data_IF_479901471802
#
_entry.id   IF_479901471802
#
_cell.length_a   1.000
_cell.length_b   1.000
_cell.length_c   1.000
_cell.angle_alpha   90.00
_cell.angle_beta   90.00
_cell.angle_gamma   90.00
#
_symmetry.space_group_name_H-M   'P 1'
#
loop_
_entity.id
_entity.type
_entity.pdbx_description
1 polymer ?
#
# COMPACT_ATOMS: atom_id res chain seq x y z
N UNK A 1 -94.51 21.08 -26.77
CA UNK A 1 -93.41 21.12 -26.52
C UNK A 1 -92.50 20.73 -26.97
N UNK A 2 -92.37 20.72 -28.40
CA UNK A 2 -91.29 21.33 -29.65
C UNK A 2 -90.08 20.72 -29.56
N UNK A 3 -89.25 20.22 -30.78
CA UNK A 3 -90.30 20.42 -32.10
C UNK A 3 -88.78 19.40 -33.05
N UNK A 4 -89.18 18.23 -33.48
CA UNK A 4 -89.07 18.68 -35.19
C UNK A 4 -87.50 18.00 -35.25
N UNK A 5 -86.48 17.30 -36.05
CA UNK A 5 -86.99 16.76 -37.38
C UNK A 5 -86.54 15.70 -37.49
N UNK A 6 -85.98 14.76 -38.81
CA UNK A 6 -86.31 13.53 -39.92
C UNK A 6 -85.25 13.53 -40.14
N UNK A 7 -84.52 12.74 -40.74
CA UNK A 7 -84.28 11.79 -41.71
C UNK A 7 -82.96 11.99 -42.42
N UNK A 8 -82.09 11.18 -42.91
CA UNK A 8 -81.44 10.87 -43.77
C UNK A 8 -79.68 10.24 -44.20
N UNK A 9 -79.23 9.37 -44.80
CA UNK A 9 -77.73 9.28 -45.44
C UNK A 9 -76.95 10.14 -45.64
N UNK A 10 -75.79 9.02 -44.90
CA UNK A 10 -75.10 8.54 -46.31
C UNK A 10 -72.98 8.45 -45.89
N UNK A 11 -72.97 7.04 -45.99
CA UNK A 11 -71.37 6.54 -46.29
C UNK A 11 -70.32 7.66 -45.98
N UNK A 12 -69.25 7.84 -45.21
CA UNK A 12 -68.28 7.99 -45.79
C UNK A 12 -66.84 7.29 -44.56
N UNK A 13 -65.50 7.01 -45.13
CA UNK A 13 -64.76 6.24 -44.10
C UNK A 13 -63.85 7.49 -44.02
N UNK A 14 -63.58 7.88 -42.68
CA UNK A 14 -61.84 7.95 -41.73
C UNK A 14 -62.11 8.00 -40.23
N UNK A 15 -61.30 7.08 -39.99
CA UNK A 15 -60.42 6.60 -38.78
C UNK A 15 -60.88 7.66 -38.06
N UNK A 16 -61.50 7.20 -37.18
CA UNK A 16 -61.31 8.60 -35.42
C UNK A 16 -61.45 7.74 -34.25
N UNK A 17 -60.43 7.94 -33.72
CA UNK A 17 -60.17 7.37 -31.95
C UNK A 17 -61.16 7.34 -31.21
N UNK A 18 -61.76 6.26 -30.49
CA UNK A 18 -63.16 5.96 -29.43
C UNK A 18 -61.54 6.48 -28.63
N UNK A 19 -61.79 7.17 -27.66
CA UNK A 19 -61.06 8.02 -26.53
C UNK A 19 -62.24 7.16 -25.11
N UNK A 20 -60.85 5.83 -24.94
CA UNK A 20 -61.32 5.58 -23.74
C UNK A 20 -60.82 6.17 -22.49
N UNK A 21 -61.87 6.74 -21.65
CA UNK A 21 -61.77 6.92 -20.17
C UNK A 21 -61.14 5.72 -19.51
N UNK A 22 -60.01 5.62 -19.49
CA UNK A 22 -59.02 4.99 -18.73
C UNK A 22 -58.55 5.96 -18.02
N UNK A 23 -59.75 6.03 -16.18
CA UNK A 23 -59.24 6.67 -15.12
C UNK A 23 -57.66 6.12 -14.79
N UNK A 24 -56.70 6.76 -14.79
CA UNK A 24 -55.38 7.11 -15.07
C UNK A 24 -55.60 6.84 -13.30
N UNK A 25 -55.63 6.10 -12.69
CA UNK A 25 -55.33 5.52 -11.43
C UNK A 25 -53.56 5.57 -11.37
N UNK A 26 -52.72 6.99 -10.33
CA UNK A 26 -51.61 6.42 -10.41
C UNK A 26 -51.07 4.86 -9.74
N UNK A 27 -50.05 4.20 -10.91
CA UNK A 27 -50.19 3.14 -10.02
C UNK A 27 -49.31 3.60 -8.92
N UNK A 28 -49.91 3.45 -7.74
CA UNK A 28 -49.06 3.69 -6.73
C UNK A 28 -47.89 2.78 -6.65
N UNK A 29 -46.87 2.69 -6.35
CA UNK A 29 -45.53 2.06 -6.44
C UNK A 29 -45.67 1.29 -4.83
N UNK A 30 -46.21 0.44 -4.65
CA UNK A 30 -46.38 -0.72 -3.84
C UNK A 30 -45.14 -0.79 -2.62
N UNK A 31 -45.23 0.30 -2.24
CA UNK A 31 -43.82 0.31 -0.72
C UNK A 31 -44.34 -0.75 0.11
N UNK A 32 -43.55 -1.60 0.72
CA UNK A 32 -43.28 -2.77 1.72
C UNK A 32 -44.04 -2.52 2.97
N UNK A 33 -44.85 -2.82 3.15
CA UNK A 33 -45.78 -3.69 4.10
C UNK A 33 -45.28 -4.35 4.97
N UNK A 34 -44.94 -4.05 6.13
CA UNK A 34 -43.99 -5.58 6.88
C UNK A 34 -44.89 -5.98 7.93
N UNK A 35 -46.23 -5.29 7.94
CA UNK A 35 -47.22 -6.16 8.67
C UNK A 35 -47.88 -6.88 7.63
N UNK A 36 -48.37 -7.09 6.55
CA UNK A 36 -48.68 -8.01 6.06
C UNK A 36 -47.70 -8.87 5.14
N UNK A 37 -46.62 -8.23 4.67
CA UNK A 37 -45.72 -9.59 3.97
C UNK A 37 -45.26 -10.71 4.90
N UNK A 38 -45.33 -11.77 3.90
CA UNK A 38 -45.20 -13.17 4.86
C UNK A 38 -44.12 -13.92 4.80
N UNK A 39 -43.06 -13.36 4.36
CA UNK A 39 -41.91 -13.93 3.92
C UNK A 39 -41.01 -14.09 4.83
N UNK A 40 -40.63 -13.14 5.84
CA UNK A 40 -40.15 -12.85 6.84
C UNK A 40 -40.75 -12.21 8.29
N UNK A 41 -40.28 -12.46 9.45
CA UNK A 41 -41.01 -12.08 10.62
C UNK A 41 -40.87 -10.09 10.14
N UNK A 42 -42.37 -9.48 10.99
CA UNK A 42 -41.69 -7.88 10.87
C UNK A 42 -41.13 -7.58 11.21
N UNK A 43 -40.17 -7.83 12.09
CA UNK A 43 -38.82 -7.51 12.70
C UNK A 43 -37.91 -7.30 11.95
N UNK A 44 -37.68 -8.49 11.19
CA UNK A 44 -36.62 -8.22 9.93
C UNK A 44 -36.82 -7.17 8.69
N UNK A 45 -38.44 -7.15 8.45
CA UNK A 45 -38.93 -6.48 7.56
C UNK A 45 -38.85 -5.08 7.76
N UNK A 46 -38.99 -4.80 9.35
CA UNK A 46 -38.60 -3.58 9.38
C UNK A 46 -36.86 -2.94 9.41
N UNK A 47 -36.22 -3.98 9.85
CA UNK A 47 -34.97 -4.08 10.01
C UNK A 47 -34.20 -3.66 8.77
N UNK A 48 -34.50 -4.64 7.45
CA UNK A 48 -34.04 -4.05 5.75
C UNK A 48 -34.79 -2.57 5.73
N UNK A 49 -35.48 -2.26 5.96
CA UNK A 49 -36.19 -0.75 5.60
C UNK A 49 -34.92 -0.18 6.63
N UNK A 50 -34.81 0.24 7.85
CA UNK A 50 -34.25 0.96 8.44
C UNK A 50 -32.82 0.84 7.74
N UNK A 51 -32.22 -0.14 7.52
CA UNK A 51 -31.18 0.12 6.40
C UNK A 51 -30.99 0.88 5.05
N UNK A 52 -32.35 0.32 4.11
CA UNK A 52 -32.58 1.08 3.44
C UNK A 52 -32.61 2.73 3.76
N UNK A 53 -33.35 2.96 4.61
CA UNK A 53 -33.42 4.12 4.91
C UNK A 53 -32.14 5.30 5.21
N UNK A 54 -31.25 4.38 6.19
CA UNK A 54 -30.60 5.03 6.61
C UNK A 54 -29.37 4.98 5.73
N UNK A 55 -29.45 4.38 4.95
CA UNK A 55 -28.62 4.69 3.77
C UNK A 55 -28.74 4.89 2.58
N UNK A 56 -29.81 5.75 2.33
CA UNK A 56 -30.09 6.93 1.65
C UNK A 56 -30.91 5.57 0.05
N UNK A 57 -31.28 4.64 0.41
CA UNK A 57 -32.21 3.93 -0.20
C UNK A 57 -32.78 4.13 -1.82
N UNK A 58 -33.11 5.52 -2.01
CA UNK A 58 -33.55 5.41 -2.95
C UNK A 58 -32.71 6.49 -4.07
N UNK A 59 -31.19 6.62 -3.48
CA UNK A 59 -30.12 7.18 -4.31
C UNK A 59 -29.40 5.87 -4.73
N UNK A 60 -29.48 4.35 -4.53
CA UNK A 60 -28.99 3.54 -4.41
C UNK A 60 -29.07 3.24 -6.14
N UNK A 61 -27.70 2.48 -7.07
CA UNK A 61 -27.15 2.46 -7.76
C UNK A 61 -28.17 1.27 -9.13
N UNK A 62 -29.30 0.93 -8.28
CA UNK A 62 -30.09 -0.61 -8.89
C UNK A 62 -31.26 -0.21 -8.88
N UNK A 63 -31.92 1.21 -8.72
CA UNK A 63 -33.27 1.51 -8.43
C UNK A 63 -34.55 0.54 -9.28
N UNK A 64 -33.74 0.64 -10.33
CA UNK A 64 -34.60 0.01 -11.58
C UNK A 64 -34.75 -1.65 -11.87
N UNK A 65 -33.56 -2.27 -11.38
CA UNK A 65 -33.81 -3.75 -11.10
C UNK A 65 -34.20 -4.88 -10.38
N UNK A 66 -35.56 -3.86 -9.16
CA UNK A 66 -36.25 -5.01 -8.36
C UNK A 66 -35.19 -4.10 -7.24
N UNK A 67 -35.34 -3.09 -7.42
CA UNK A 67 -34.61 -2.96 -5.86
C UNK A 67 -35.50 -2.51 -4.64
N UNK A 68 -35.10 -3.04 -3.32
CA UNK A 68 -35.81 -2.15 -2.08
C UNK A 68 -36.50 -1.54 -1.90
N UNK A 69 -37.83 -1.95 -0.81
CA UNK A 69 -38.89 -1.36 -0.52
C UNK A 69 -39.98 -1.20 -1.74
N UNK A 70 -39.97 -2.06 -2.62
CA UNK A 70 -40.64 -1.92 -4.22
C UNK A 70 -41.75 -3.02 -4.00
N UNK A 71 -41.47 -4.23 -3.68
CA UNK A 71 -42.44 -5.04 -3.68
C UNK A 71 -42.80 -5.92 -2.20
N UNK A 72 -43.50 -6.24 -1.88
CA UNK A 72 -44.36 -7.07 -0.49
C UNK A 72 -43.26 -8.19 -0.20
N UNK A 73 -42.11 -8.57 -0.94
CA UNK A 73 -41.74 -9.68 -1.10
C UNK A 73 -40.46 -9.28 -0.92
N UNK A 74 -39.71 -9.42 0.52
CA UNK A 74 -38.08 -8.69 1.16
C UNK A 74 -37.31 -9.87 0.38
N UNK A 75 -38.04 -11.35 0.40
CA UNK A 75 -36.82 -12.78 -0.11
C UNK A 75 -36.36 -12.31 -1.50
N UNK A 76 -37.25 -11.49 -2.39
CA UNK A 76 -36.88 -11.57 -3.93
C UNK A 76 -36.23 -9.97 -4.39
N UNK A 77 -35.97 -9.25 -2.84
CA UNK A 77 -35.25 -8.44 -3.11
C UNK A 77 -33.87 -8.57 -3.53
N UNK A 78 -32.95 -7.88 -4.49
CA UNK A 78 -32.01 -7.84 -5.22
C UNK A 78 -30.44 -8.16 -3.73
N UNK A 79 -30.15 -8.57 -3.73
CA UNK A 79 -29.11 -9.11 -2.32
C UNK A 79 -29.30 -9.43 -1.67
N UNK A 80 -31.09 -10.30 -0.90
CA UNK A 80 -31.21 -10.53 0.26
C UNK A 80 -31.65 -12.01 0.02
N UNK A 81 -30.80 -12.97 0.95
CA UNK A 81 -31.29 -14.58 0.56
C UNK A 81 -32.23 -14.57 1.54
N UNK A 82 -32.95 -15.33 1.78
CA UNK A 82 -33.82 -15.97 2.72
C UNK A 82 -33.93 -17.24 2.55
N UNK A 83 -33.65 -18.11 3.82
CA UNK A 83 -33.82 -19.36 4.67
C UNK A 83 -34.91 -19.73 5.40
N UNK A 84 -35.48 -21.02 4.89
CA UNK A 84 -36.08 -21.43 6.07
C UNK A 84 -37.57 -19.92 6.64
N UNK A 85 -37.61 -18.44 6.04
CA UNK A 85 -38.57 -17.55 6.78
C UNK A 85 -37.72 -16.83 7.26
N UNK A 86 -36.51 -16.54 7.10
CA UNK A 86 -35.13 -15.39 7.79
C UNK A 86 -34.44 -15.06 6.45
N UNK A 87 -33.98 -13.99 7.32
CA UNK A 87 -32.60 -13.52 5.98
C UNK A 87 -31.82 -13.85 6.55
N UNK A 88 -31.08 -14.55 6.03
CA UNK A 88 -29.79 -15.04 6.14
C UNK A 88 -28.32 -14.41 5.34
N UNK A 89 -28.57 -13.62 4.05
CA UNK A 89 -27.69 -13.13 3.70
C UNK A 89 -27.79 -11.57 2.75
N UNK A 90 -27.32 -10.71 3.39
CA UNK A 90 -27.69 -9.17 2.64
C UNK A 90 -26.01 -8.92 2.16
N UNK A 91 -26.10 -8.73 0.59
CA UNK A 91 -24.91 -8.84 -0.64
C UNK A 91 -25.66 -7.56 -1.38
N UNK A 92 -24.81 -6.26 -0.83
CA UNK A 92 -25.27 -4.93 -1.73
C UNK A 92 -23.82 -4.26 -2.02
N UNK A 93 -22.63 -5.26 -2.29
CA UNK A 93 -21.33 -4.11 -2.92
C UNK A 93 -21.40 -3.11 -3.97
N UNK A 94 -20.96 -2.30 -4.04
CA UNK A 94 -20.89 -1.39 -5.15
C UNK A 94 -22.04 -0.64 -5.68
N UNK A 95 -22.99 -0.22 -4.64
CA UNK A 95 -24.31 0.31 -4.50
C UNK A 95 -24.45 1.67 -3.85
N UNK A 96 -23.55 2.31 -3.70
CA UNK A 96 -23.96 3.65 -3.57
C UNK A 96 -24.50 3.96 -2.31
N UNK A 97 -24.07 2.88 -1.48
CA UNK A 97 -24.69 3.35 0.35
C UNK A 97 -24.13 4.21 0.83
N UNK A 98 -25.11 5.32 1.51
CA UNK A 98 -23.99 6.64 2.28
C UNK A 98 -25.34 6.78 2.85
N UNK A 99 -24.61 6.59 4.49
CA UNK A 99 -25.14 6.78 5.51
C UNK A 99 -24.49 6.06 6.43
N UNK A 100 -24.88 5.65 7.84
CA UNK A 100 -24.65 5.10 8.78
C UNK A 100 -25.30 3.57 8.92
N UNK A 101 -24.20 2.66 9.44
CA UNK A 101 -24.97 0.93 9.56
C UNK A 101 -26.24 1.69 10.69
N UNK A 102 -27.18 1.48 10.62
CA UNK A 102 -28.60 0.85 11.63
C UNK A 102 -28.28 -0.18 12.54
N UNK A 103 -28.77 -0.17 13.67
CA UNK A 103 -29.00 -1.58 14.58
C UNK A 103 -29.58 -2.55 13.33
N UNK A 104 -28.96 -4.06 13.28
CA UNK A 104 -29.61 -4.59 12.75
C UNK A 104 -29.46 -6.12 13.67
N UNK A 105 -29.95 -5.86 14.87
CA UNK A 105 -29.67 -7.21 15.72
C UNK A 105 -31.26 -7.77 15.91
N UNK A 106 -32.06 -7.65 14.81
CA UNK A 106 -33.19 -7.73 14.96
C UNK A 106 -32.92 -9.15 13.73
N UNK A 107 -32.10 -8.88 12.97
CA UNK A 107 -31.93 -10.16 11.37
C UNK A 107 -30.88 -11.27 12.50
N UNK A 108 -31.66 -11.82 13.43
CA UNK A 108 -31.03 -13.05 14.19
C UNK A 108 -30.41 -14.41 13.49
N UNK A 109 -30.40 -14.55 12.24
CA UNK A 109 -30.31 -15.81 11.51
C UNK A 109 -28.88 -15.10 10.51
N UNK A 110 -28.76 -13.85 10.17
CA UNK A 110 -28.12 -13.69 9.04
C UNK A 110 -26.47 -13.92 9.45
N UNK A 111 -25.79 -14.67 8.03
CA UNK A 111 -24.92 -15.39 8.84
C UNK A 111 -23.77 -14.25 7.76
N UNK A 112 -24.13 -14.12 6.52
CA UNK A 112 -23.01 -13.00 6.09
C UNK A 112 -23.78 -11.57 5.54
N UNK A 113 -23.16 -10.38 5.57
CA UNK A 113 -22.95 -9.18 5.38
C UNK A 113 -22.37 -8.68 4.76
N UNK A 114 -22.40 -8.34 3.53
CA UNK A 114 -21.61 -8.08 2.41
C UNK A 114 -21.89 -6.69 1.95
N UNK A 115 -21.29 -5.39 2.47
CA UNK A 115 -21.66 -4.09 1.85
C UNK A 115 -20.71 -3.19 1.50
N UNK A 116 -19.34 -4.09 1.45
CA UNK A 116 -18.18 -3.87 0.69
C UNK A 116 -18.38 -2.51 -0.37
N UNK A 117 -17.34 -1.67 -0.73
CA UNK A 117 -17.42 -0.68 -1.69
C UNK A 117 -18.29 0.25 -2.05
N UNK A 118 -18.53 0.69 -1.10
CA UNK A 118 -20.11 1.53 -0.30
C UNK A 118 -19.34 3.00 -0.07
N UNK A 119 -20.52 4.32 0.14
CA UNK A 119 -20.00 5.52 0.84
C UNK A 119 -20.67 5.12 2.13
N UNK A 120 -20.60 4.13 3.31
CA UNK A 120 -20.89 3.94 4.68
C UNK A 120 -20.10 4.89 5.44
N UNK A 121 -20.45 5.49 6.67
CA UNK A 121 -19.72 6.97 7.11
C UNK A 121 -20.28 6.02 8.48
N UNK A 122 -19.48 7.25 9.43
CA UNK A 122 -19.89 6.68 10.86
C UNK A 122 -19.17 5.32 11.99
N UNK A 123 -18.90 5.07 13.02
CA UNK A 123 -18.24 3.98 13.87
C UNK A 123 -19.04 2.93 13.62
N UNK A 124 -18.52 1.68 13.66
CA UNK A 124 -19.36 0.22 13.86
C UNK A 124 -19.43 0.21 15.49
N UNK A 125 -20.62 -0.24 15.37
CA UNK A 125 -21.07 -0.64 16.99
C UNK A 125 -21.34 -2.20 16.77
N UNK A 126 -20.42 -3.08 17.68
CA UNK A 126 -21.25 -4.18 17.67
C UNK A 126 -22.02 -4.80 18.21
N UNK A 127 -22.39 -3.77 18.97
CA UNK A 127 -23.84 -4.01 19.57
C UNK A 127 -25.33 -3.94 18.25
N UNK A 128 -24.80 -3.53 17.63
CA UNK A 128 -25.95 -3.47 16.19
C UNK A 128 -25.35 -4.18 15.24
N UNK A 129 -24.27 -5.37 15.52
CA UNK A 129 -24.34 -6.32 14.62
C UNK A 129 -25.19 -7.92 15.18
N UNK A 130 -25.73 -8.41 14.21
CA UNK A 130 -26.55 -9.77 14.94
C UNK A 130 -24.88 -10.89 15.27
N UNK A 131 -25.24 -11.98 15.97
CA UNK A 131 -23.98 -12.69 17.14
C UNK A 131 -24.21 -13.52 16.05
N UNK A 132 -25.16 -13.87 14.84
CA UNK A 132 -25.23 -15.40 14.51
C UNK A 132 -24.06 -15.14 12.77
N UNK A 133 -23.71 -13.62 12.60
CA UNK A 133 -22.43 -13.00 11.64
C UNK A 133 -21.60 -14.62 11.30
N UNK A 134 -21.47 -14.75 10.73
CA UNK A 134 -20.13 -15.86 10.21
C UNK A 134 -19.31 -15.40 8.89
N UNK A 135 -19.58 -13.85 8.33
CA UNK A 135 -19.28 -13.38 6.91
C UNK A 135 -19.40 -11.93 7.35
N UNK A 136 -18.54 -10.89 7.83
CA UNK A 136 -18.87 -9.37 7.58
C UNK A 136 -17.86 -8.45 6.46
N UNK A 137 -18.19 -8.17 5.83
CA UNK A 137 -17.48 -7.52 4.80
C UNK A 137 -18.20 -6.10 4.55
N UNK A 138 -16.89 -5.40 5.54
CA UNK A 138 -17.52 -3.51 5.16
C UNK A 138 -16.01 -2.38 4.74
N UNK A 139 -15.40 -3.38 3.73
CA UNK A 139 -13.92 -2.63 3.19
C UNK A 139 -14.77 -1.74 2.13
N UNK A 140 -13.54 -0.62 2.02
CA UNK A 140 -13.59 0.52 0.94
C UNK A 140 -15.09 1.04 1.11
N UNK A 141 -14.99 2.31 2.37
CA UNK A 141 -16.05 2.90 2.91
C UNK A 141 -15.74 3.81 3.31
N UNK A 142 -16.22 4.74 4.05
CA UNK A 142 -15.79 5.78 4.78
C UNK A 142 -16.47 5.64 6.53
N UNK A 143 -16.21 4.43 6.69
CA UNK A 143 -16.27 4.02 8.13
C UNK A 143 -15.45 4.97 8.74
N UNK A 144 -15.42 5.09 10.45
CA UNK A 144 -14.64 6.04 11.14
C UNK A 144 -14.85 5.79 12.35
N UNK A 145 -14.11 5.93 13.03
CA UNK A 145 -13.75 5.87 14.90
C UNK A 145 -12.73 4.45 15.11
N UNK A 146 -12.93 4.22 16.05
CA UNK A 146 -12.44 3.06 17.38
C UNK A 146 -13.17 1.67 15.78
N UNK A 147 -11.89 0.52 16.12
CA UNK A 147 -12.08 -0.35 15.42
C UNK A 147 -13.13 -1.28 16.26
N UNK A 148 -14.15 -2.47 15.83
CA UNK A 148 -15.20 -2.73 16.68
C UNK A 148 -13.94 -3.69 17.48
N UNK A 149 -15.03 -4.55 18.42
CA UNK A 149 -14.48 -5.43 19.97
C UNK A 149 -15.41 -6.74 19.17
N UNK A 150 -15.29 -7.69 18.23
CA UNK A 150 -16.15 -9.32 18.00
C UNK A 150 -15.41 -10.01 18.37
N UNK A 151 -14.91 -10.26 19.98
CA UNK A 151 -14.64 -11.26 20.51
C UNK A 151 -15.76 -12.11 21.04
N UNK A 152 -17.10 -11.63 20.60
CA UNK A 152 -18.06 -12.52 21.23
C UNK A 152 -18.93 -12.70 20.15
N UNK A 153 -18.62 -12.70 19.22
CA UNK A 153 -18.86 -13.21 17.66
C UNK A 153 -18.46 -14.60 17.43
N UNK A 154 -18.91 -15.74 18.37
CA UNK A 154 -18.03 -16.64 18.16
C UNK A 154 -18.44 -17.97 17.03
N UNK A 155 -18.90 -17.29 15.75
CA UNK A 155 -19.16 -17.92 14.40
C UNK A 155 -19.17 -18.04 13.48
N UNK A 156 -18.17 -16.08 13.71
CA UNK A 156 -17.78 -15.63 12.51
C UNK A 156 -15.97 -16.39 12.16
N UNK A 157 -15.98 -16.33 10.95
CA UNK A 157 -15.26 -16.99 10.04
C UNK A 157 -14.34 -15.91 8.97
N UNK A 158 -14.81 -14.85 8.52
CA UNK A 158 -14.45 -14.06 8.25
C UNK A 158 -14.61 -12.64 8.42
N UNK A 159 -13.60 -11.43 8.63
CA UNK A 159 -13.77 -10.00 8.64
C UNK A 159 -13.05 -9.08 7.70
N UNK A 160 -13.69 -8.06 6.75
CA UNK A 160 -12.92 -7.06 6.33
C UNK A 160 -13.08 -5.78 6.41
N UNK A 161 -12.44 -4.75 6.76
CA UNK A 161 -12.50 -3.53 7.27
C UNK A 161 -11.71 -2.57 6.41
N UNK A 162 -10.94 -3.07 5.43
CA UNK A 162 -10.01 -2.36 4.46
C UNK A 162 -10.31 -1.76 4.08
N UNK A 163 -9.49 -0.44 3.86
CA UNK A 163 -9.98 0.58 3.00
C UNK A 163 -11.28 1.95 3.90
N UNK A 164 -10.74 1.82 4.87
CA UNK A 164 -11.69 2.61 6.10
C UNK A 164 -11.28 3.74 6.98
N UNK A 165 -11.56 4.78 7.20
CA UNK A 165 -10.83 5.51 8.78
C UNK A 165 -10.69 5.44 9.64
N UNK A 166 -11.07 4.02 10.00
CA UNK A 166 -11.05 2.51 11.20
C UNK A 166 -9.75 3.38 12.02
N UNK A 167 -9.55 3.33 13.20
CA UNK A 167 -8.55 3.60 14.49
C UNK A 167 -8.68 2.33 15.42
N UNK A 168 -7.21 2.23 15.93
CA UNK A 168 -7.36 1.17 17.48
C UNK A 168 -6.98 -0.05 16.64
N UNK A 169 -7.17 -1.29 17.33
CA UNK A 169 -7.34 -2.41 17.09
C UNK A 169 -8.26 -3.12 16.86
N UNK A 170 -8.48 -3.85 15.87
CA UNK A 170 -9.30 -5.30 15.72
C UNK A 170 -9.62 -6.17 16.90
N UNK A 171 -10.98 -6.28 17.62
CA UNK A 171 -10.66 -7.46 18.25
C UNK A 171 -11.34 -8.55 17.82
N UNK A 172 -10.83 -9.88 17.63
CA UNK A 172 -11.61 -10.70 17.05
C UNK A 172 -11.71 -12.00 18.07
N UNK A 173 -12.80 -13.17 17.67
CA UNK A 173 -13.22 -14.25 18.51
C UNK A 173 -11.85 -15.14 18.27
N UNK A 174 -11.86 -16.20 19.42
CA UNK A 174 -10.79 -16.84 19.34
C UNK A 174 -10.82 -17.87 18.21
N UNK A 175 -11.87 -17.95 17.88
CA UNK A 175 -12.21 -19.17 16.44
C UNK A 175 -11.42 -18.36 14.95
N UNK A 176 -11.22 -17.46 15.29
CA UNK A 176 -10.38 -16.46 13.94
C UNK A 176 -9.13 -16.21 14.14
N UNK A 177 -8.50 -16.35 15.52
CA UNK A 177 -7.41 -15.86 15.89
C UNK A 177 -6.60 -17.07 16.87
N UNK A 178 -6.92 -18.51 16.59
CA UNK A 178 -6.04 -19.49 16.72
C UNK A 178 -6.14 -21.07 16.18
N UNK A 179 -7.27 -21.09 15.73
CA UNK A 179 -7.68 -22.75 15.52
C UNK A 179 -7.54 -22.51 13.79
N UNK A 180 -6.78 -23.46 13.12
CA UNK A 180 -6.07 -23.79 12.16
C UNK A 180 -5.20 -22.88 10.97
N UNK A 181 -4.70 -22.44 12.34
CA UNK A 181 -3.96 -21.42 11.59
C UNK A 181 -2.29 -21.67 12.11
N UNK A 182 -1.15 -21.87 10.97
CA UNK A 182 0.21 -21.94 11.14
C UNK A 182 0.52 -21.12 12.28
N UNK A 183 0.44 -19.74 11.98
CA UNK A 183 1.03 -18.73 12.76
C UNK A 183 2.14 -18.00 12.11
N UNK A 184 2.86 -17.09 12.62
CA UNK A 184 4.00 -16.69 12.00
C UNK A 184 4.75 -16.04 13.12
N UNK A 185 6.06 -15.77 12.75
CA UNK A 185 6.74 -15.02 13.75
C UNK A 185 7.38 -13.73 13.42
N UNK A 186 7.65 -12.93 15.13
CA UNK A 186 7.25 -11.79 14.70
C UNK A 186 8.54 -11.08 16.02
N UNK A 187 9.51 -10.28 15.87
CA UNK A 187 9.92 -9.97 16.94
C UNK A 187 9.30 -9.17 18.21
N UNK A 188 9.46 -9.73 19.32
CA UNK A 188 9.06 -9.54 20.44
C UNK A 188 8.71 -7.61 20.83
N UNK A 189 10.14 -7.03 20.60
CA UNK A 189 10.74 -5.68 20.70
C UNK A 189 10.54 -5.38 19.13
N UNK A 190 9.98 -3.93 19.29
CA UNK A 190 10.53 -3.25 18.18
C UNK A 190 11.48 -2.55 18.17
N UNK A 191 12.15 -2.32 18.73
CA UNK A 191 14.16 -1.67 18.58
C UNK A 191 14.63 -2.70 20.29
N UNK A 192 15.49 -2.71 19.69
CA UNK A 192 16.85 -2.55 20.93
C UNK A 192 18.39 -2.14 20.67
N UNK A 193 18.64 -2.02 21.59
CA UNK A 193 19.49 -0.80 22.25
C UNK A 193 21.16 -1.26 22.99
N UNK A 194 22.05 -1.85 22.84
CA UNK A 194 23.11 -2.64 23.23
C UNK A 194 24.64 -1.60 23.25
N UNK A 195 25.17 -2.18 24.35
CA UNK A 195 26.58 -1.09 24.46
C UNK A 195 27.66 -1.81 23.40
N UNK A 196 28.48 -1.66 23.00
CA UNK A 196 29.82 -2.39 22.32
C UNK A 196 30.66 -3.04 23.72
N UNK A 197 30.41 -3.05 24.96
CA UNK A 197 31.48 -3.47 25.47
C UNK A 197 30.13 -5.02 26.29
N UNK A 198 29.01 -4.72 25.98
CA UNK A 198 27.94 -5.61 26.42
C UNK A 198 28.17 -6.99 25.82
N UNK A 199 29.29 -7.23 24.67
CA UNK A 199 29.52 -8.65 23.78
C UNK A 199 28.28 -9.31 23.28
N UNK A 200 27.10 -9.52 24.21
CA UNK A 200 26.28 -10.00 23.21
C UNK A 200 25.23 -9.58 23.88
N UNK A 201 24.07 -9.58 22.47
CA UNK A 201 22.86 -9.06 22.61
C UNK A 201 21.85 -10.12 22.01
N UNK A 202 21.22 -10.60 23.74
CA UNK A 202 19.76 -11.39 23.60
C UNK A 202 18.56 -11.08 22.83
N UNK A 203 18.61 -11.58 21.06
CA UNK A 203 17.18 -10.82 20.67
C UNK A 203 16.06 -12.02 20.77
N UNK A 204 15.00 -11.37 21.02
CA UNK A 204 13.63 -11.96 20.78
C UNK A 204 12.45 -12.39 20.13
N UNK A 205 12.35 -13.31 19.52
CA UNK A 205 11.10 -13.71 18.97
C UNK A 205 10.37 -14.52 19.02
N UNK A 206 8.73 -14.05 18.76
CA UNK A 206 7.62 -14.85 19.51
C UNK A 206 6.74 -15.25 18.32
N UNK A 207 6.29 -16.17 18.40
CA UNK A 207 5.44 -17.12 17.23
C UNK A 207 3.78 -16.17 17.56
N UNK A 208 2.67 -15.91 16.28
CA UNK A 208 1.67 -15.04 16.55
C UNK A 208 0.89 -15.46 15.62
N UNK A 209 -0.68 -14.50 15.78
CA UNK A 209 -1.68 -15.45 14.32
C UNK A 209 -1.79 -16.90 14.65
N UNK A 210 -1.23 -17.84 15.43
CA UNK A 210 -1.29 -19.27 15.11
C UNK A 210 -0.60 -20.19 15.88
N UNK A 211 -0.77 -21.64 15.96
CA UNK A 211 0.27 -22.36 16.75
C UNK A 211 0.48 -23.91 16.17
N UNK A 212 -0.67 -23.89 15.09
CA UNK A 212 -0.79 -25.26 14.74
C UNK A 212 0.49 -25.64 13.54
N UNK A 213 0.74 -26.89 13.38
CA UNK A 213 1.83 -27.10 12.55
C UNK A 213 3.14 -26.66 12.77
N UNK A 214 4.76 -27.31 12.19
CA UNK A 214 6.09 -26.46 12.83
C UNK A 214 6.35 -25.13 11.49
N UNK A 215 6.43 -24.39 12.36
CA UNK A 215 7.04 -23.16 11.19
C UNK A 215 8.60 -23.11 11.87
N UNK A 216 9.55 -22.65 10.65
CA UNK A 216 10.73 -22.40 10.99
C UNK A 216 11.19 -21.41 9.63
N UNK A 217 11.44 -20.13 10.85
CA UNK A 217 11.92 -18.91 10.26
C UNK A 217 14.00 -18.30 10.07
N UNK A 218 14.15 -18.11 9.26
CA UNK A 218 15.23 -17.86 9.29
C UNK A 218 15.43 -16.17 9.61
N UNK A 219 16.91 -16.18 10.16
CA UNK A 219 17.04 -14.66 10.64
C UNK A 219 18.62 -14.29 10.09
N UNK A 220 18.50 -12.98 9.23
CA UNK A 220 19.71 -12.24 8.88
C UNK A 220 19.97 -10.76 9.97
N UNK A 221 21.02 -10.68 9.44
CA UNK A 221 21.60 -9.40 10.42
C UNK A 221 22.09 -8.78 8.96
N UNK A 222 21.72 -7.35 8.36
CA UNK A 222 22.06 -6.66 7.55
C UNK A 222 22.85 -4.97 8.24
N UNK A 223 23.80 -4.60 8.53
CA UNK A 223 24.50 -3.67 8.20
C UNK A 223 23.61 -2.32 7.82
N UNK A 224 23.75 -1.09 7.99
CA UNK A 224 22.92 0.10 8.23
C UNK A 224 24.33 0.99 8.21
N UNK A 225 24.75 1.51 9.29
CA UNK A 225 25.84 2.18 9.58
C UNK A 225 26.40 1.08 10.23
N UNK A 226 26.27 0.69 11.50
CA UNK A 226 27.53 -0.58 11.80
C UNK A 226 27.87 -1.79 10.36
N UNK A 227 29.18 -1.70 10.79
CA UNK A 227 30.39 -2.65 9.55
C UNK A 227 29.99 -3.72 10.15
N UNK A 228 30.18 -5.45 9.87
CA UNK A 228 30.26 -6.33 10.42
C UNK A 228 31.59 -6.86 10.22
N UNK A 229 32.27 -7.05 11.30
CA UNK A 229 33.45 -7.64 11.12
C UNK A 229 34.31 -6.07 11.97
N UNK A 230 33.86 -5.69 12.40
CA UNK A 230 34.18 -4.17 12.88
C UNK A 230 33.41 -3.99 14.31
N UNK A 231 32.03 -4.07 14.19
CA UNK A 231 31.47 -3.18 15.52
C UNK A 231 30.51 -4.46 15.58
N UNK A 232 30.12 -5.56 15.09
CA UNK A 232 29.19 -6.89 15.41
C UNK A 232 29.76 -8.13 14.59
N UNK A 233 29.69 -9.62 14.61
CA UNK A 233 29.96 -10.31 14.08
C UNK A 233 28.47 -10.76 13.45
N UNK A 234 28.84 -11.28 12.21
CA UNK A 234 28.01 -11.26 11.43
C UNK A 234 27.26 -12.89 11.75
N UNK A 235 26.01 -12.89 12.01
CA UNK A 235 25.02 -14.06 12.31
C UNK A 235 23.58 -14.16 11.52
N UNK A 236 23.71 -15.61 10.84
CA UNK A 236 22.26 -16.01 10.24
C UNK A 236 22.03 -17.39 10.78
N UNK A 237 20.74 -17.85 11.10
CA UNK A 237 20.55 -18.97 11.73
C UNK A 237 18.26 -18.94 11.63
N UNK A 238 17.99 -20.39 12.00
CA UNK A 238 16.55 -20.46 11.79
C UNK A 238 16.37 -20.79 13.23
N UNK A 239 14.82 -20.22 13.60
CA UNK A 239 14.42 -20.48 14.73
C UNK A 239 13.50 -21.48 14.65
N UNK A 240 13.41 -22.29 15.48
CA UNK A 240 11.96 -23.49 14.90
C UNK A 240 10.82 -23.77 15.77
N UNK A 241 9.80 -23.77 15.62
CA UNK A 241 8.44 -23.70 16.77
C UNK A 241 7.71 -25.51 16.34
N UNK A 242 7.56 -26.02 17.18
CA UNK A 242 6.92 -27.80 16.64
C UNK A 242 5.87 -27.11 17.23
N UNK A 243 5.07 -27.95 16.73
CA UNK A 243 3.16 -27.88 16.29
C UNK A 243 2.93 -27.81 18.05
N UNK A 244 1.76 -27.00 18.20
CA UNK A 244 1.58 -26.38 19.46
C UNK A 244 2.79 -25.57 20.26
N UNK A 245 3.04 -25.14 19.93
CA UNK A 245 4.66 -24.74 20.53
C UNK A 245 4.63 -22.89 20.55
N UNK A 246 4.09 -22.78 21.65
CA UNK A 246 3.82 -21.37 21.56
C UNK A 246 5.30 -20.28 22.58
N UNK A 247 6.12 -21.17 22.96
CA UNK A 247 7.38 -20.53 23.71
C UNK A 247 8.10 -19.73 23.03
N UNK A 248 8.33 -18.08 22.91
CA UNK A 248 9.28 -17.48 22.60
C UNK A 248 10.79 -18.07 22.37
N UNK A 249 11.15 -18.19 21.46
CA UNK A 249 12.74 -17.84 20.91
C UNK A 249 13.91 -16.94 21.07
N UNK A 250 14.81 -17.40 21.10
CA UNK A 250 16.20 -16.49 21.08
C UNK A 250 16.99 -16.38 20.14
N UNK A 251 18.08 -15.43 19.87
CA UNK A 251 19.15 -15.94 18.96
C UNK A 251 20.33 -14.53 19.89
N UNK A 252 20.98 -15.12 19.58
CA UNK A 252 22.17 -13.97 20.11
C UNK A 252 23.49 -13.37 19.00
N UNK A 253 23.60 -12.32 18.73
CA UNK A 253 24.36 -11.04 18.32
C UNK A 253 25.30 -11.12 18.70
N UNK A 254 26.79 -11.56 18.59
CA UNK A 254 27.93 -10.96 19.01
C UNK A 254 27.94 -9.31 18.80
N UNK A 255 28.44 -8.39 19.76
CA UNK A 255 28.85 -7.37 19.91
C UNK A 255 30.23 -7.16 19.70
N UNK A 256 31.20 -6.43 18.80
CA UNK A 256 32.58 -5.81 18.95
C UNK A 256 32.70 -5.04 19.48
N UNK A 257 33.67 -5.26 20.84
CA UNK A 257 33.94 -3.93 21.24
C UNK A 257 35.24 -3.52 20.98
N UNK A 258 35.57 -1.97 20.72
CA UNK A 258 36.95 -1.15 19.96
C UNK A 258 37.02 -0.27 21.05
N UNK A 259 37.86 0.17 20.36
CA UNK A 259 38.40 1.84 21.13
C UNK A 259 38.43 2.91 20.43
N UNK A 260 37.24 3.05 19.39
CA UNK A 260 37.43 4.01 18.37
C UNK A 260 35.51 4.66 18.83
N UNK A 261 35.81 5.93 19.23
CA UNK A 261 34.64 6.85 18.99
C UNK A 261 34.37 7.19 17.33
N UNK A 262 33.42 6.23 16.92
CA UNK A 262 32.14 6.47 15.84
C UNK A 262 30.84 6.88 16.27
N UNK A 263 30.51 6.84 17.20
CA UNK A 263 29.21 7.40 17.50
C UNK A 263 28.01 5.73 17.14
N UNK A 264 26.71 6.17 17.83
CA UNK A 264 25.65 5.33 18.17
C UNK A 264 25.66 4.76 16.44
N UNK A 265 25.81 3.06 16.11
CA UNK A 265 25.56 3.10 14.91
C UNK A 265 24.34 1.75 15.01
N UNK A 266 23.93 1.42 14.16
CA UNK A 266 22.68 0.38 13.93
C UNK A 266 22.71 -0.30 12.36
N UNK A 267 22.09 -1.64 13.05
CA UNK A 267 22.03 -2.84 12.13
C UNK A 267 20.50 -3.05 11.82
N UNK A 268 20.72 -4.04 10.86
CA UNK A 268 18.92 -4.48 10.75
C UNK A 268 18.85 -5.84 10.96
N UNK A 269 17.65 -6.67 11.38
CA UNK A 269 17.32 -7.66 12.00
C UNK A 269 16.53 -8.02 10.86
N UNK A 270 16.14 -9.46 10.34
CA UNK A 270 15.10 -9.89 9.42
C UNK A 270 14.83 -11.19 9.92
N UNK A 271 13.26 -11.30 9.95
CA UNK A 271 12.78 -12.32 9.81
C UNK A 271 12.08 -12.82 8.59
N UNK A 272 12.47 -13.92 8.06
CA UNK A 272 12.43 -14.50 7.22
C UNK A 272 11.86 -15.86 6.81
N UNK A 273 10.89 -15.97 6.04
CA UNK A 273 10.31 -17.14 5.93
C UNK A 273 10.35 -17.68 4.51
N UNK A 274 11.34 -18.24 3.97
CA UNK A 274 11.33 -19.02 2.44
C UNK A 274 12.03 -17.55 1.50
N UNK A 275 11.81 -16.80 0.65
CA UNK A 275 12.33 -15.52 0.15
C UNK A 275 11.10 -14.05 0.36
N UNK A 276 10.59 -14.51 1.55
CA UNK A 276 9.28 -12.97 2.08
C UNK A 276 10.40 -12.94 3.19
N UNK A 277 9.94 -11.27 3.82
CA UNK A 277 10.43 -10.57 5.05
C UNK A 277 9.08 -10.71 5.44
N UNK A 278 9.45 -11.42 6.46
CA UNK A 278 8.25 -11.22 7.82
C UNK A 278 8.51 -10.14 8.38
N UNK A 279 8.93 -9.52 9.01
CA UNK A 279 9.57 -8.87 10.40
C UNK A 279 10.97 -7.85 10.17
N UNK A 280 11.50 -7.09 10.91
CA UNK A 280 12.09 -6.36 10.45
C UNK A 280 12.24 -5.58 12.03
N UNK A 281 13.48 -5.48 13.12
CA UNK A 281 13.88 -4.88 13.98
C UNK A 281 15.35 -3.91 13.52
N UNK A 282 15.24 -2.92 14.02
CA UNK A 282 16.72 -1.93 14.31
C UNK A 282 17.50 -2.41 15.86
N UNK A 283 18.13 -2.25 15.77
CA UNK A 283 19.33 -2.32 16.87
C UNK A 283 20.06 -1.56 16.72
N UNK A 284 20.37 -0.55 17.71
CA UNK A 284 21.53 0.19 17.76
C UNK A 284 22.47 0.00 18.77
N UNK A 285 23.71 -0.01 18.54
CA UNK A 285 25.18 -0.36 18.59
C UNK A 285 24.97 1.24 19.61
N UNK A 286 25.68 0.87 20.82
CA UNK A 286 25.91 2.29 21.31
C UNK A 286 27.14 2.49 21.85
N UNK A 287 28.34 3.09 20.79
CA UNK A 287 29.68 3.65 21.05
C UNK A 287 29.41 4.03 22.47
N UNK A 288 30.59 3.13 23.29
CA UNK A 288 30.14 3.69 24.94
C UNK A 288 31.84 3.52 25.34
N UNK A 289 32.78 4.15 24.54
CA UNK A 289 33.80 4.55 24.17
C UNK A 289 33.77 5.76 24.87
N UNK A 290 35.50 6.27 25.41
CA UNK A 290 35.27 7.42 25.98
C UNK A 290 36.79 8.02 25.26
N UNK A 291 36.41 9.67 25.01
CA UNK A 291 37.73 10.21 24.44
C UNK A 291 38.49 10.40 25.45
N UNK A 292 39.65 9.50 25.23
CA UNK A 292 40.76 9.66 26.12
C UNK A 292 41.65 11.31 25.34
N UNK A 293 41.08 12.31 26.54
CA UNK A 293 41.29 13.39 26.57
C UNK A 293 42.83 13.16 27.84
N UNK A 294 44.13 13.57 27.54
CA UNK A 294 44.85 13.44 28.73
C UNK A 294 44.00 15.09 29.68
N UNK A 295 44.26 14.68 31.07
CA UNK A 295 43.74 16.11 31.69
C UNK A 295 44.60 16.83 31.77
N UNK A 296 44.29 18.19 31.67
CA UNK A 296 44.58 19.40 33.02
C UNK A 296 43.21 19.56 34.05
N UNK A 297 43.39 19.99 35.12
CA UNK A 297 42.44 19.67 35.87
C UNK A 297 41.32 20.92 36.11
N UNK A 298 39.78 19.93 36.60
CA UNK A 298 38.65 20.82 36.89
C UNK A 298 38.62 22.15 36.49
N UNK A 299 37.57 21.84 35.66
CA UNK A 299 35.95 22.06 36.12
C UNK A 299 35.04 22.76 34.74
N UNK A 300 33.56 21.76 34.98
CA UNK A 300 32.58 22.28 34.56
C UNK A 300 32.15 22.70 33.38
N UNK A 301 31.27 22.00 32.29
CA UNK A 301 29.92 21.84 32.13
C UNK A 301 29.64 21.23 30.61
N UNK A 302 29.16 20.72 30.36
CA UNK A 302 28.34 19.80 29.23
C UNK A 302 27.78 20.76 28.03
N UNK A 303 28.26 20.58 27.12
CA UNK A 303 27.20 20.74 25.46
C UNK A 303 27.05 19.44 24.96
N UNK A 304 25.72 19.12 25.16
CA UNK A 304 25.46 18.31 23.38
C UNK A 304 25.31 19.24 22.58
N UNK A 305 26.12 18.58 21.56
CA UNK A 305 25.88 19.21 19.62
C UNK A 305 25.72 18.49 19.06
N UNK A 306 24.56 18.49 18.62
CA UNK A 306 23.15 17.91 17.60
C UNK A 306 24.24 17.89 16.60
N UNK A 307 24.82 16.93 15.66
CA UNK A 307 25.36 16.60 14.69
C UNK A 307 24.37 15.86 13.67
N UNK A 308 23.85 17.50 13.31
CA UNK A 308 23.16 17.88 12.06
C UNK A 308 24.16 17.80 10.53
N UNK A 309 23.85 17.42 9.81
CA UNK A 309 24.88 17.51 8.58
C UNK A 309 24.84 18.67 8.49
N UNK A 310 25.99 19.74 7.96
CA UNK A 310 25.59 20.87 8.11
C UNK A 310 25.38 21.55 6.58
N UNK A 311 24.61 22.39 6.60
CA UNK A 311 24.15 23.35 5.37
C UNK A 311 24.80 23.29 4.44
N UNK A 312 24.59 22.56 3.41
CA UNK A 312 25.81 23.02 2.15
C UNK A 312 26.09 24.57 1.57
N UNK A 313 27.43 24.91 1.44
CA UNK A 313 27.66 25.83 0.71
C UNK A 313 27.64 26.24 -0.53
N UNK A 314 26.74 26.95 -0.88
CA UNK A 314 26.44 27.27 -2.27
C UNK A 314 27.24 28.18 -3.28
N UNK A 315 28.31 28.34 -2.68
CA UNK A 315 29.43 28.83 -3.34
C UNK A 315 30.89 28.67 -3.69
N UNK A 316 30.95 26.90 -3.95
CA UNK A 316 31.84 26.84 -4.13
C UNK A 316 31.55 25.90 -5.74
N UNK A 317 32.59 25.76 -6.36
CA UNK A 317 32.80 25.01 -7.09
C UNK A 317 33.12 23.69 -7.20
N UNK A 318 33.68 23.32 -5.89
CA UNK A 318 33.75 22.01 -5.49
C UNK A 318 33.21 21.48 -4.39
N UNK A 319 32.78 20.70 -3.98
CA UNK A 319 31.85 20.06 -2.73
C UNK A 319 32.51 18.52 -2.31
N UNK A 320 33.29 18.87 -0.56
CA UNK A 320 33.89 17.92 -0.41
C UNK A 320 33.96 16.86 0.46
N UNK A 321 32.55 17.05 1.09
CA UNK A 321 31.97 17.24 2.80
C UNK A 321 30.58 16.22 2.39
N UNK A 322 30.32 15.94 3.65
CA UNK A 322 28.93 15.71 3.63
C UNK A 322 27.70 16.83 4.43
N UNK A 323 27.19 17.12 3.49
CA UNK A 323 26.07 18.34 3.72
C UNK A 323 24.37 18.09 3.12
N UNK A 324 23.04 19.11 3.51
CA UNK A 324 22.43 18.71 3.31
C UNK A 324 21.84 20.18 2.62
N UNK A 325 21.30 20.12 1.50
CA UNK A 325 21.14 20.96 0.71
C UNK A 325 20.09 22.04 1.09
N UNK A 326 18.97 21.66 1.61
CA UNK A 326 17.70 21.69 1.74
C UNK A 326 17.16 22.88 0.57
N UNK A 327 17.10 21.95 -0.14
CA UNK A 327 16.21 22.26 -1.42
C UNK A 327 16.68 23.17 -1.92
N UNK A 328 18.11 23.98 -1.92
CA UNK A 328 18.64 25.13 -2.87
C UNK A 328 19.28 24.75 -3.50
N UNK A 329 19.11 25.28 -4.97
CA UNK A 329 20.30 25.85 -5.74
C UNK A 329 21.87 25.69 -5.75
N UNK A 330 22.63 24.67 -6.59
CA UNK A 330 24.10 24.72 -6.95
C UNK A 330 24.33 25.52 -7.90
N UNK A 331 25.79 26.18 -7.82
CA UNK A 331 25.88 27.08 -8.69
C UNK A 331 26.56 26.04 -10.01
N UNK A 332 26.33 26.36 -11.18
CA UNK A 332 26.55 25.61 -12.07
C UNK A 332 28.38 25.20 -12.40
N UNK A 333 28.78 24.14 -13.50
CA UNK A 333 29.79 23.58 -13.43
C UNK A 333 30.26 23.22 -11.92
N UNK A 334 29.32 22.39 -10.81
CA UNK A 334 29.92 22.29 -9.35
C UNK A 334 30.29 20.79 -9.51
N UNK A 335 31.44 20.44 -9.38
CA UNK A 335 31.76 19.14 -8.58
C UNK A 335 31.93 18.66 -7.10
N UNK A 336 30.88 17.35 -7.26
CA UNK A 336 30.85 16.85 -5.82
C UNK A 336 31.76 15.43 -6.23
N UNK A 337 33.01 15.74 -5.25
CA UNK A 337 33.83 15.04 -5.11
C UNK A 337 33.67 13.82 -4.46
N UNK A 338 34.21 12.71 -4.43
CA UNK A 338 34.39 11.39 -4.30
C UNK A 338 33.98 11.09 -2.72
N UNK A 339 34.12 11.73 -1.60
CA UNK A 339 33.99 11.54 -0.49
C UNK A 339 32.78 12.37 -0.08
N UNK A 340 32.51 13.17 -1.09
CA UNK A 340 31.13 14.28 -0.94
C UNK A 340 29.72 13.36 -0.55
N UNK A 341 29.02 13.46 0.00
CA UNK A 341 27.78 13.18 0.54
C UNK A 341 26.44 14.41 0.67
N UNK A 342 26.09 14.41 -0.59
CA UNK A 342 25.08 15.72 -1.06
C UNK A 342 23.50 15.03 -0.28
N UNK A 343 22.62 15.50 -0.27
CA UNK A 343 21.14 15.64 -0.05
C UNK A 343 20.37 16.44 -0.22
N UNK A 344 19.48 16.56 -0.93
CA UNK A 344 18.16 17.29 -1.08
C UNK A 344 18.74 18.80 -1.88
N UNK A 345 19.78 18.60 -3.16
CA UNK A 345 19.68 19.36 -3.75
C UNK A 345 18.96 19.43 -5.38
N UNK A 346 19.05 21.46 -5.54
CA UNK A 346 18.41 21.29 -6.96
C UNK A 346 19.65 21.63 -7.90
N UNK A 347 19.11 20.99 -9.17
CA UNK A 347 20.21 21.34 -10.05
C UNK A 347 19.66 22.30 -11.48
N UNK A 348 20.04 23.44 -11.29
CA UNK A 348 19.44 24.24 -12.74
C UNK A 348 20.52 24.42 -13.79
N UNK A 349 22.06 23.83 -13.54
CA UNK A 349 23.26 23.69 -14.46
C UNK A 349 23.75 22.38 -14.21
N UNK A 350 24.81 22.35 -15.28
CA UNK A 350 25.11 21.48 -15.47
C UNK A 350 26.43 20.99 -13.70
N UNK A 351 26.49 19.79 -13.70
CA UNK A 351 27.36 19.38 -12.46
C UNK A 351 28.30 17.88 -12.50
N UNK A 352 29.15 17.82 -12.40
CA UNK A 352 29.83 16.48 -11.64
C UNK A 352 29.71 15.96 -10.89
N UNK A 353 29.15 14.69 -10.67
CA UNK A 353 29.31 14.12 -9.57
C UNK A 353 30.08 12.84 -9.43
N UNK A 354 31.05 12.57 -8.53
CA UNK A 354 32.27 11.47 -8.24
C UNK A 354 31.66 10.97 -6.99
N UNK A 355 31.25 11.73 -5.94
CA UNK A 355 30.59 10.87 -4.57
C UNK A 355 29.10 10.52 -4.82
N UNK A 356 28.06 10.62 -3.40
CA UNK A 356 26.98 10.56 -3.21
C UNK A 356 25.91 11.13 -3.41
N UNK A 357 24.72 11.32 -4.72
CA UNK A 357 24.21 12.45 -4.43
C UNK A 357 22.74 11.54 -4.33
N UNK A 358 21.98 12.28 -3.47
CA UNK A 358 20.61 11.63 -3.12
C UNK A 358 19.53 12.59 -2.28
N UNK A 359 17.52 12.08 -2.59
CA UNK A 359 17.03 12.61 -2.62
C UNK A 359 16.95 14.04 -3.23
N UNK A 360 17.15 14.27 -4.31
CA UNK A 360 17.60 15.91 -5.10
C UNK A 360 17.15 15.94 -6.01
N UNK A 361 16.97 17.03 -7.16
CA UNK A 361 16.36 17.21 -8.27
C UNK A 361 16.73 17.87 -9.22
N UNK A 362 16.83 17.31 -10.51
CA UNK A 362 17.68 17.88 -11.83
C UNK A 362 16.75 18.31 -12.31
N UNK A 363 16.93 19.70 -12.74
CA UNK A 363 16.06 20.49 -13.86
C UNK A 363 16.08 20.64 -14.60
N UNK A 364 15.09 20.96 -15.48
CA UNK A 364 15.17 21.23 -17.06
C UNK A 364 16.41 21.96 -17.95
N UNK A 365 17.19 21.56 -18.53
CA UNK A 365 18.36 22.16 -19.29
C UNK A 365 19.55 22.11 -17.99
N UNK A 366 19.66 21.35 -16.95
CA UNK A 366 20.53 20.87 -15.99
C UNK A 366 21.09 19.49 -16.37
N UNK A 367 22.40 19.06 -16.69
CA UNK A 367 23.32 17.53 -16.66
C UNK A 367 23.90 17.48 -15.38
N UNK A 368 23.28 16.29 -14.51
CA UNK A 368 24.73 15.87 -13.88
C UNK A 368 25.22 14.32 -14.03
N UNK A 369 26.56 13.99 -14.60
CA UNK A 369 26.99 12.95 -14.83
C UNK A 369 28.01 12.38 -13.94
N UNK A 370 27.79 11.17 -13.70
CA UNK A 370 28.78 10.36 -13.12
C UNK A 370 28.26 9.42 -11.17
N UNK A 371 29.18 9.08 -10.56
CA UNK A 371 28.98 8.87 -9.16
C UNK A 371 27.85 7.75 -9.20
N UNK A 372 27.47 7.95 -7.80
CA UNK A 372 26.60 7.31 -6.79
C UNK A 372 25.20 8.14 -6.89
N UNK A 373 23.98 7.77 -7.45
CA UNK A 373 22.72 8.29 -6.69
C UNK A 373 21.63 7.18 -5.86
N UNK A 374 20.92 7.65 -5.28
CA UNK A 374 20.54 7.20 -4.50
C UNK A 374 19.14 7.79 -3.55
N UNK A 375 18.29 7.04 -3.17
CA UNK A 375 17.08 7.93 -1.85
C UNK A 375 16.09 8.05 -3.64
N UNK A 376 15.07 8.61 -3.83
CA UNK A 376 14.25 9.35 -4.48
C UNK A 376 14.33 10.86 -5.49
N UNK A 377 15.04 10.43 -6.62
CA UNK A 377 15.19 11.39 -8.03
C UNK A 377 14.68 11.80 -8.30
N UNK A 378 13.96 13.03 -8.64
CA UNK A 378 12.98 13.86 -9.49
C UNK A 378 13.93 14.11 -10.72
N UNK A 379 13.68 13.70 -11.92
CA UNK A 379 14.96 14.38 -13.12
C UNK A 379 13.85 15.13 -14.26
N UNK A 380 14.04 16.30 -14.13
CA UNK A 380 13.46 17.08 -15.13
C UNK A 380 14.21 17.35 -16.26
N UNK A 381 16.27 16.89 -15.78
CA UNK A 381 16.90 17.39 -16.90
C UNK A 381 17.94 16.03 -17.74
N UNK A 382 18.85 16.16 -17.62
CA UNK A 382 19.60 14.40 -17.70
C UNK A 382 20.66 13.90 -16.78
N UNK A 383 20.34 12.96 -16.50
CA UNK A 383 21.08 12.16 -15.71
C UNK A 383 21.87 11.15 -16.51
N UNK A 384 23.50 11.10 -16.34
CA UNK A 384 24.49 10.26 -17.30
C UNK A 384 25.61 9.54 -16.39
N UNK A 385 25.83 8.72 -16.93
CA UNK A 385 26.81 7.66 -16.22
C UNK A 385 26.70 7.30 -14.80
N UNK A 386 25.79 6.90 -14.41
CA UNK A 386 26.00 6.92 -12.72
C UNK A 386 25.55 5.44 -12.21
N UNK A 387 25.82 5.06 -11.22
CA UNK A 387 25.02 4.10 -10.02
C UNK A 387 24.23 4.39 -9.39
N UNK A 388 23.34 3.97 -9.71
CA UNK A 388 21.99 4.10 -9.06
C UNK A 388 21.57 2.82 -7.63
N UNK A 389 21.57 2.94 -6.61
CA UNK A 389 21.43 2.73 -5.38
C UNK A 389 19.95 3.11 -4.04
N UNK A 390 19.42 3.87 -5.32
CA UNK A 390 18.13 4.51 -4.72
C UNK A 390 17.01 3.38 -4.42
N UNK A 391 15.86 4.72 -4.49
CA UNK A 391 14.46 3.86 -4.56
C UNK A 391 13.69 4.17 -6.13
N UNK A 392 13.40 5.74 -6.73
CA UNK A 392 13.25 5.70 -7.59
C UNK A 392 14.02 6.87 -8.42
N UNK A 393 14.16 7.05 -9.34
CA UNK A 393 14.13 7.98 -10.35
C UNK A 393 12.90 7.99 -11.70
N UNK A 394 12.51 9.69 -11.59
CA UNK A 394 11.34 9.74 -11.99
C UNK A 394 11.63 10.81 -13.06
N UNK A 395 11.05 10.93 -14.12
CA UNK A 395 11.01 11.72 -15.46
C UNK A 395 12.42 11.90 -16.09
N UNK A 396 12.55 12.66 -17.40
CA UNK A 396 13.94 13.49 -17.65
C UNK A 396 14.32 12.41 -18.52
N UNK A 397 15.55 12.98 -18.76
CA UNK A 397 16.67 11.86 -19.90
C UNK A 397 17.58 11.17 -18.84
N UNK A 398 17.69 9.93 -19.40
CA UNK A 398 18.92 8.74 -19.07
C UNK A 398 19.73 9.06 -19.99
N UNK A 399 21.04 9.10 -19.68
CA UNK A 399 22.05 8.77 -21.04
C UNK A 399 23.41 8.00 -20.37
N UNK A 400 23.94 7.13 -21.22
CA UNK A 400 25.09 6.48 -21.28
C UNK A 400 24.97 5.45 -20.49
N UNK A 401 26.32 5.02 -19.77
CA UNK A 401 25.68 3.99 -19.02
C UNK A 401 25.40 3.71 -17.40
N UNK A 402 24.43 2.68 -17.40
CA UNK A 402 23.69 3.31 -16.38
C UNK A 402 23.33 1.92 -15.66
N UNK A 403 23.67 1.88 -14.42
CA UNK A 403 24.00 0.44 -13.51
C UNK A 403 23.10 1.02 -12.37
N UNK A 404 22.13 -0.38 -12.00
CA UNK A 404 21.17 -0.03 -10.62
C UNK A 404 21.61 -1.29 -10.32
N UNK A 405 22.04 -0.93 -9.04
CA UNK A 405 22.78 -2.04 -7.87
C UNK A 405 21.81 -1.73 -6.64
N UNK A 406 20.59 -1.32 -6.84
CA UNK A 406 19.49 -0.79 -5.86
C UNK A 406 19.40 -2.11 -4.95
N UNK A 407 19.08 -2.52 -3.82
CA UNK A 407 19.16 -3.95 -2.96
C UNK A 407 17.94 -3.90 -2.89
N UNK A 408 16.79 -2.53 -2.92
CA UNK A 408 15.75 -2.17 -2.56
C UNK A 408 14.47 -2.10 -3.88
N UNK A 409 14.89 -2.93 -4.84
CA UNK A 409 13.90 -2.91 -6.37
C UNK A 409 13.96 -1.64 -6.82
N UNK A 410 15.05 -0.61 -6.76
CA UNK A 410 15.15 0.33 -7.40
C UNK A 410 14.43 0.52 -8.98
N UNK A 411 13.34 1.53 -8.89
CA UNK A 411 13.03 1.99 -10.39
C UNK A 411 13.45 3.18 -11.05
N UNK A 412 13.07 3.24 -12.40
CA UNK A 412 12.66 4.15 -13.42
C UNK A 412 11.77 4.19 -14.25
N UNK A 413 10.93 5.40 -13.78
CA UNK A 413 9.63 5.77 -13.97
C UNK A 413 9.61 6.74 -15.04
N UNK A 414 8.62 6.85 -15.87
CA UNK A 414 8.90 7.77 -17.50
C UNK A 414 9.60 8.66 -17.87
N UNK A 415 10.80 8.02 -17.82
CA UNK A 415 12.32 8.27 -18.85
C UNK A 415 12.11 8.51 -20.20
N UNK A 416 13.16 9.47 -20.60
CA UNK A 416 13.48 9.17 -22.16
C UNK A 416 14.55 8.74 -21.92
N UNK A 417 15.73 7.91 -23.07
CA UNK A 417 16.63 7.04 -23.22
C UNK A 417 17.86 7.87 -24.25
N UNK A 418 18.96 8.69 -24.12
CA UNK A 418 19.45 9.07 -25.02
C UNK A 418 20.30 8.37 -26.10
N UNK A 419 20.86 8.47 -26.69
CA UNK A 419 20.93 7.33 -28.32
C UNK A 419 21.83 6.97 -27.41
N UNK A 420 21.79 5.13 -28.11
CA UNK A 420 23.16 4.02 -27.25
C UNK A 420 23.17 4.11 -25.74
N UNK A 421 22.44 5.22 -25.37
CA UNK A 421 22.41 4.64 -23.42
C UNK A 421 22.02 3.03 -23.09
N UNK A 422 22.84 3.02 -22.45
CA UNK A 422 22.93 1.22 -21.55
C UNK A 422 22.64 1.26 -20.50
N UNK A 423 21.52 0.52 -19.83
CA UNK A 423 20.59 -0.09 -18.41
C UNK A 423 20.85 -0.93 -18.33
N UNK A 424 21.87 -1.28 -17.02
CA UNK A 424 22.01 -3.15 -16.48
C UNK A 424 21.70 -2.56 -15.30
N UNK A 425 20.54 -3.31 -14.88
CA UNK A 425 20.07 -4.27 -13.42
C UNK A 425 18.55 -3.16 -13.33
N UNK A 426 17.75 -3.57 -12.17
CA UNK A 426 16.79 -2.67 -11.57
C UNK A 426 15.64 -2.67 -12.30
N UNK A 427 14.20 -2.22 -12.48
CA UNK A 427 13.00 -1.83 -12.81
C UNK A 427 12.69 -0.88 -13.82
N UNK A 428 11.82 -1.07 -14.88
CA UNK A 428 11.57 0.30 -15.87
C UNK A 428 9.75 -0.02 -15.28
N UNK A 429 9.45 1.51 -15.56
CA UNK A 429 7.82 1.39 -14.82
C UNK A 429 7.18 2.54 -15.75
N UNK A 430 6.13 2.32 -16.65
CA UNK A 430 5.65 4.00 -17.22
C UNK A 430 6.00 3.77 -18.61
N UNK A 431 6.09 5.42 -19.42
CA UNK A 431 6.89 5.39 -20.63
C UNK A 431 8.34 5.72 -20.55
N UNK A 432 8.69 4.33 -21.47
CA UNK A 432 10.12 4.41 -21.49
C UNK A 432 10.48 4.62 -23.04
N UNK A 433 11.03 5.49 -23.36
CA UNK A 433 11.11 5.98 -24.98
C UNK A 433 12.58 6.46 -24.98
N UNK A 434 12.97 5.51 -26.07
CA UNK A 434 14.62 5.96 -26.87
C UNK A 434 14.64 6.41 -28.30
N UNK A 435 15.23 6.44 -28.48
CA UNK A 435 15.98 7.00 -30.10
C UNK A 435 15.60 6.16 -30.85
N UNK A 436 14.67 5.72 -32.22
CA UNK A 436 14.39 5.00 -32.77
C UNK A 436 15.86 4.42 -33.98
N UNK A 437 16.71 5.77 -34.33
CA UNK A 437 17.76 5.59 -35.04
C UNK A 437 19.02 4.70 -34.29
N UNK A 438 19.01 4.95 -32.80
CA UNK A 438 19.99 4.64 -31.87
C UNK A 438 19.59 3.89 -30.64
N UNK A 439 19.17 3.09 -30.67
CA UNK A 439 18.57 2.24 -29.50
C UNK A 439 19.27 2.12 -28.46
N UNK A 440 18.31 2.27 -27.27
CA UNK A 440 19.11 2.15 -25.68
C UNK A 440 18.76 1.04 -25.59
N UNK A 441 19.72 0.01 -25.13
CA UNK A 441 20.26 -1.31 -24.32
C UNK A 441 19.50 -1.58 -23.33
N UNK A 442 18.67 -2.27 -23.20
CA UNK A 442 18.19 -2.91 -21.68
C UNK A 442 18.78 -4.34 -21.79
N UNK A 443 19.23 -4.40 -20.29
CA UNK A 443 19.69 -5.73 -20.17
C UNK A 443 19.38 -5.77 -18.58
N UNK A 444 19.61 -6.99 -18.47
CA UNK A 444 19.28 -7.82 -16.07
C UNK A 444 18.44 -6.83 -15.53
N UNK A 445 17.09 -6.47 -16.00
CA UNK A 445 16.38 -5.91 -15.46
C UNK A 445 14.79 -6.37 -15.89
N UNK A 446 13.59 -5.94 -14.82
CA UNK A 446 12.40 -6.44 -15.15
C UNK A 446 11.50 -5.06 -15.62
N UNK A 447 10.66 -5.26 -16.45
CA UNK A 447 9.79 -4.13 -17.39
C UNK A 447 8.51 -4.53 -16.63
N UNK A 448 7.66 -3.90 -15.61
CA UNK A 448 6.84 -3.78 -14.96
C UNK A 448 5.36 -3.75 -16.27
N UNK A 449 4.28 -4.18 -15.85
CA UNK A 449 2.33 -4.20 -16.63
C UNK A 449 2.57 -2.50 -16.83
N UNK A 450 1.73 -2.75 -17.68
CA UNK A 450 1.64 -1.15 -18.09
C UNK A 450 2.64 -0.45 -18.68
N UNK A 451 3.60 -0.80 -18.59
CA UNK A 451 5.03 0.15 -19.33
C UNK A 451 4.71 0.15 -20.87
N UNK A 452 5.17 1.24 -21.45
CA UNK A 452 5.08 1.40 -22.81
C UNK A 452 6.88 1.42 -23.15
N UNK A 453 7.17 0.78 -24.28
CA UNK A 453 8.60 0.93 -24.95
C UNK A 453 8.63 1.54 -25.94
N UNK A 454 9.88 2.47 -26.65
CA UNK A 454 9.83 3.07 -27.80
C UNK A 454 11.53 2.85 -28.08
N UNK A 455 11.86 2.72 -28.65
CA UNK A 455 13.62 3.10 -29.39
C UNK A 455 14.31 2.40 -28.47
N UNK A 456 13.93 0.86 -28.33
CA UNK A 456 14.93 0.16 -27.35
C UNK A 456 15.43 -1.51 -28.04
N UNK A 457 16.30 -1.78 -27.75
CA UNK A 457 16.80 -2.95 -27.91
C UNK A 457 16.37 -3.94 -26.29
N UNK A 458 15.75 -4.94 -26.59
CA UNK A 458 15.66 -5.94 -25.09
C UNK A 458 16.78 -6.68 -25.55
N UNK A 459 17.57 -6.44 -24.57
CA UNK A 459 18.76 -7.66 -24.37
C UNK A 459 19.20 -8.83 -23.31
N UNK A 460 19.69 -8.75 -22.98
CA UNK A 460 20.15 -10.21 -22.17
C UNK A 460 18.83 -9.98 -20.59
N UNK A 461 18.30 -11.43 -20.25
CA UNK A 461 17.88 -11.43 -19.21
C UNK A 461 17.07 -9.94 -18.27
N UNK A 462 16.06 -9.98 -19.47
CA UNK A 462 14.97 -8.67 -19.39
C UNK A 462 14.13 -9.62 -19.10
N UNK A 463 13.37 -9.38 -18.09
CA UNK A 463 11.99 -10.15 -17.59
C UNK A 463 10.96 -8.91 -18.21
N UNK A 464 9.82 -9.61 -19.03
CA UNK A 464 8.91 -9.12 -19.29
C UNK A 464 7.73 -9.02 -18.88
N UNK A 465 6.92 -7.99 -17.62
CA UNK A 465 5.65 -8.36 -16.88
C UNK A 465 4.18 -8.51 -18.23
N UNK A 466 3.77 -9.33 -17.99
CA UNK A 466 2.32 -9.08 -18.92
C UNK A 466 1.60 -7.45 -19.17
N UNK A 467 1.20 -7.45 -20.05
CA UNK A 467 0.90 -5.98 -20.50
C UNK A 467 1.09 -4.77 -21.32
N UNK A 468 2.72 -5.33 -21.10
CA UNK A 468 3.62 -4.14 -21.53
C UNK A 468 3.63 -4.00 -23.07
N UNK A 469 3.31 -2.70 -23.31
CA UNK A 469 3.05 -2.29 -24.50
C UNK A 469 4.43 -2.14 -25.26
N UNK A 470 4.77 -2.52 -26.61
CA UNK A 470 6.02 -2.33 -27.19
C UNK A 470 5.50 -1.79 -28.72
N UNK A 471 6.50 -0.23 -28.53
CA UNK A 471 5.82 0.39 -29.70
C UNK A 471 6.89 0.45 -30.92
N UNK A 472 7.16 1.37 -31.12
CA UNK A 472 8.27 1.51 -32.80
C UNK A 472 9.85 1.67 -32.31
N UNK A 473 10.53 0.75 -33.04
CA UNK A 473 12.16 0.46 -32.95
C UNK A 473 12.36 -0.23 -31.66
N UNK A 474 11.58 -0.83 -30.94
CA UNK A 474 11.72 -2.04 -30.07
C UNK A 474 12.09 -3.28 -30.59
N UNK A 475 13.11 -3.57 -30.76
CA UNK A 475 13.91 -4.86 -31.03
C UNK A 475 14.17 -5.62 -30.05
N UNK A 476 14.54 -6.88 -30.11
CA UNK A 476 14.87 -7.84 -29.17
C UNK A 476 16.11 -8.50 -29.63
N UNK A 477 17.05 -8.62 -29.19
CA UNK A 477 18.20 -9.14 -29.38
C UNK A 477 18.13 -10.98 -29.53
N UNK A 478 18.82 -11.36 -30.84
CA UNK A 478 18.55 -12.76 -31.26
C UNK A 478 20.01 -13.32 -30.36
N UNK A 479 19.79 -14.48 -29.48
CA UNK A 479 20.05 -15.76 -29.06
C UNK A 479 20.64 -16.56 -29.74
N UNK A 480 22.13 -16.75 -30.38
CA UNK A 480 22.44 -17.56 -31.45
C UNK A 480 22.41 -18.80 -30.34
#
# INVERSE_FOLDING_TARGET
MNKIETMTIMRYFLFSIMTFNLIWLPLVQATTDCATQIEIPEKECKTLLSLFNNTTGAGWFDIFSGGWNITNTPCSWTGVTCRDGHVVAIERQNNGLNGSLPDLTDLGYLEKLDLSHNQLNGSISPANLPSSLQALSLDDNQLNGEAPDLTTFTDLKSVNFGDNALTGTVHLPPSLTSKGLTGTAQFSERSYRVNEDEGILMVKVKRVGGDEGKISVNYAIWSESAKAGSDFEFAEGSLIWMDGDKGDKTFAITITDDTTVEGNETIIVSLKEVDDILDTVKVTIVDNDSIIVQPPPESQQSFSRQFYAPVCSMNRSSINSVCIAQKKTFPCNVTIEEEASISQAVFECDAENKGLLSNSTIKAGATVRGGMLSGYIINEGMLADFDFRGRSIIGGTLSGTITNNSKVEGWFEDVHLAPNTHINGGILKGEITGDVDAPALLENLEIKSDAKLLGVIIGENVHISDHVVLGEGVERQSTE
#
